data_IF_724206862435
#
_entry.id   IF_724206862435
#
_cell.length_a   1.000
_cell.length_b   1.000
_cell.length_c   1.000
_cell.angle_alpha   90.00
_cell.angle_beta   90.00
_cell.angle_gamma   90.00
#
_symmetry.space_group_name_H-M   'P 1'
#
loop_
_entity.id
_entity.type
_entity.pdbx_description
1 polymer ?
#
# COMPACT_ATOMS: atom_id res chain seq x y z
N UNK A 1 -3.45 -3.91 -22.41
CA UNK A 1 -2.15 -3.97 -21.79
C UNK A 1 -1.97 -4.76 -20.15
N UNK A 2 -2.63 -3.99 -19.29
CA UNK A 2 -3.10 -4.59 -18.03
C UNK A 2 -3.20 -6.14 -18.04
N UNK A 3 -4.39 -6.56 -18.87
CA UNK A 3 -4.08 -8.20 -18.88
C UNK A 3 -2.94 -9.15 -19.30
N UNK A 4 -2.35 -8.39 -20.16
CA UNK A 4 -0.64 -9.07 -20.90
C UNK A 4 0.14 -8.56 -19.93
N UNK A 5 0.40 -7.78 -18.98
CA UNK A 5 1.24 -7.48 -17.59
C UNK A 5 0.79 -8.90 -16.35
N UNK A 6 -0.10 -8.64 -16.31
CA UNK A 6 -1.00 -9.84 -15.38
C UNK A 6 -0.67 -11.40 -15.88
N UNK A 7 -0.30 -11.46 -17.65
CA UNK A 7 -0.13 -13.02 -17.87
C UNK A 7 0.69 -12.88 -17.75
N UNK A 8 2.02 -12.17 -18.12
CA UNK A 8 3.34 -12.07 -17.98
C UNK A 8 4.26 -12.80 -16.54
N UNK A 9 3.88 -11.64 -15.96
CA UNK A 9 4.17 -12.11 -14.06
C UNK A 9 3.46 -13.66 -13.88
N UNK A 10 1.93 -14.11 -14.30
CA UNK A 10 1.45 -15.01 -13.93
C UNK A 10 2.62 -16.33 -14.49
N UNK A 11 3.24 -16.19 -15.69
CA UNK A 11 4.00 -17.16 -16.49
C UNK A 11 5.24 -17.50 -15.90
N UNK A 12 5.31 -16.74 -15.11
CA UNK A 12 7.13 -16.59 -14.43
C UNK A 12 6.75 -17.52 -12.72
N UNK A 13 7.54 -18.40 -12.59
CA UNK A 13 7.59 -19.10 -10.72
C UNK A 13 7.92 -17.98 -9.74
N UNK A 14 8.33 -17.45 -10.02
CA UNK A 14 8.48 -16.36 -8.93
C UNK A 14 7.18 -14.97 -8.91
N UNK A 15 6.66 -15.02 -10.10
CA UNK A 15 5.57 -14.41 -10.19
C UNK A 15 4.38 -15.13 -9.40
N UNK A 16 3.66 -16.57 -9.32
CA UNK A 16 3.27 -16.86 -9.50
C UNK A 16 3.33 -17.77 -7.28
N UNK A 17 4.54 -17.53 -7.18
CA UNK A 17 4.46 -17.63 -5.56
C UNK A 17 4.47 -16.04 -4.83
N UNK A 18 4.41 -14.68 -5.68
CA UNK A 18 3.86 -13.78 -5.44
C UNK A 18 2.67 -13.24 -4.85
N UNK A 19 1.92 -14.12 -6.11
CA UNK A 19 0.34 -14.05 -5.94
C UNK A 19 0.07 -14.66 -5.03
N UNK A 20 0.46 -15.76 -4.76
CA UNK A 20 0.38 -17.04 -3.42
C UNK A 20 0.19 -16.72 -2.47
N UNK A 21 1.56 -15.61 -2.20
CA UNK A 21 1.81 -14.86 -0.53
C UNK A 21 0.58 -14.27 -0.41
N UNK A 22 0.53 -13.11 -1.31
CA UNK A 22 -0.34 -12.08 -1.10
C UNK A 22 -1.85 -12.87 -1.24
N UNK A 23 -1.98 -13.62 -1.60
CA UNK A 23 -3.52 -14.28 -1.21
C UNK A 23 -3.44 -14.79 -0.15
N UNK A 24 -2.56 -15.14 0.50
CA UNK A 24 -2.15 -15.88 1.55
C UNK A 24 -2.52 -15.01 3.10
N UNK A 25 -1.61 -13.79 2.98
CA UNK A 25 -1.63 -12.69 3.32
C UNK A 25 -3.16 -12.14 3.56
N UNK A 26 -3.74 -12.04 2.62
CA UNK A 26 -5.24 -10.60 2.60
C UNK A 26 -5.82 -12.06 3.01
N UNK A 27 -5.75 -13.36 2.60
CA UNK A 27 -7.12 -14.17 3.05
C UNK A 27 -6.86 -14.83 4.96
N UNK A 28 -5.41 -14.61 4.77
CA UNK A 28 -5.37 -15.00 6.54
C UNK A 28 -5.55 -13.70 7.39
N UNK A 29 -5.21 -12.63 7.25
CA UNK A 29 -6.17 -11.53 7.56
C UNK A 29 -7.65 -11.52 7.94
N UNK A 30 -8.09 -11.59 6.63
CA UNK A 30 -9.65 -11.14 6.79
C UNK A 30 -9.82 -12.69 7.57
N UNK A 31 -9.33 -13.60 7.22
CA UNK A 31 -9.93 -14.78 8.41
C UNK A 31 -9.66 -14.61 9.91
N UNK A 32 -8.63 -14.14 10.53
CA UNK A 32 -8.36 -13.69 11.57
C UNK A 32 -9.27 -12.29 12.21
N UNK A 33 -9.49 -11.69 11.29
CA UNK A 33 -10.42 -10.03 11.59
C UNK A 33 -11.74 -11.33 12.11
N UNK A 34 -12.39 -12.26 11.11
CA UNK A 34 -13.86 -12.50 11.18
C UNK A 34 -14.09 -13.90 12.27
N UNK A 35 -12.54 -14.68 12.45
CA UNK A 35 -12.68 -15.44 13.31
C UNK A 35 -12.48 -15.35 14.54
N UNK A 36 -11.27 -14.51 15.04
CA UNK A 36 -11.00 -14.18 15.96
C UNK A 36 -11.63 -13.82 17.68
N UNK A 37 -13.25 -13.56 16.89
CA UNK A 37 -14.31 -13.49 18.08
C UNK A 37 -15.09 -14.64 18.04
N UNK A 38 -14.90 -15.63 17.03
CA UNK A 38 -16.26 -16.60 16.96
C UNK A 38 -15.02 -18.23 17.39
N UNK A 39 -13.97 -18.43 16.53
CA UNK A 39 -13.61 -19.80 16.80
C UNK A 39 -12.32 -19.48 17.04
N UNK A 40 -11.13 -18.59 17.43
CA UNK A 40 -10.01 -18.43 18.11
C UNK A 40 -10.60 -17.97 19.90
N UNK A 41 -9.84 -18.47 20.91
CA UNK A 41 -10.12 -17.78 22.33
C UNK A 41 -9.26 -16.12 21.84
N UNK A 42 -10.30 -15.48 22.90
CA UNK A 42 -9.87 -13.91 22.35
C UNK A 42 -8.65 -13.74 23.62
N UNK A 43 -8.75 -14.82 24.63
CA UNK A 43 -7.35 -14.65 25.69
C UNK A 43 -6.50 -15.03 25.75
N UNK A 44 -6.10 -15.77 24.50
CA UNK A 44 -4.87 -16.18 23.98
C UNK A 44 -3.91 -16.03 22.72
N UNK A 45 -5.42 -15.18 21.31
CA UNK A 45 -4.54 -15.03 20.45
C UNK A 45 -5.38 -13.25 20.20
N UNK A 46 -5.51 -12.84 21.24
CA UNK A 46 -5.72 -11.32 21.17
C UNK A 46 -4.21 -10.62 21.04
N UNK A 47 -4.18 -10.00 19.62
CA UNK A 47 -2.73 -9.62 19.83
C UNK A 47 -1.92 -8.24 20.54
N UNK A 48 -2.85 -7.93 21.22
CA UNK A 48 -2.30 -7.00 22.36
C UNK A 48 -2.31 -7.58 23.72
N UNK A 49 -3.45 -8.17 24.50
CA UNK A 49 -3.48 -8.62 26.06
C UNK A 49 -3.24 -10.48 25.49
N UNK A 50 -3.28 -10.96 24.56
CA UNK A 50 -3.20 -12.07 24.33
C UNK A 50 -1.74 -12.77 25.24
N UNK A 51 -2.43 -14.06 26.23
CA UNK A 51 -1.49 -14.79 26.97
C UNK A 51 -1.80 -16.15 27.33
N UNK A 52 -1.36 -17.13 27.00
CA UNK A 52 -1.71 -18.35 26.90
C UNK A 52 -0.88 -19.18 28.30
N UNK A 53 -1.78 -19.45 29.62
CA UNK A 53 -0.97 -19.88 30.43
C UNK A 53 -0.68 -21.24 30.45
N UNK A 54 -1.52 -22.38 29.36
CA UNK A 54 -1.11 -23.94 29.01
C UNK A 54 0.45 -23.97 28.82
N UNK A 55 0.91 -22.54 27.60
CA UNK A 55 2.50 -23.25 27.85
C UNK A 55 3.62 -22.48 28.26
N UNK A 56 3.24 -22.27 29.60
CA UNK A 56 4.33 -21.23 30.18
C UNK A 56 5.86 -22.11 30.20
N UNK A 57 6.44 -21.29 30.19
CA UNK A 57 7.15 -20.34 29.98
C UNK A 57 7.07 -19.63 28.98
N UNK A 58 7.63 -18.61 28.24
CA UNK A 58 7.45 -17.96 27.29
C UNK A 58 8.46 -17.22 26.93
N UNK A 59 9.05 -17.27 25.18
CA UNK A 59 8.64 -17.61 24.48
C UNK A 59 9.02 -19.22 24.22
N UNK A 60 7.74 -19.24 23.56
CA UNK A 60 7.23 -21.23 23.13
C UNK A 60 7.61 -20.98 21.72
N UNK A 61 8.31 -22.34 21.25
CA UNK A 61 8.53 -22.82 19.89
C UNK A 61 7.33 -22.76 19.25
N UNK A 62 7.29 -22.64 17.74
CA UNK A 62 6.31 -23.25 16.73
C UNK A 62 5.69 -24.72 17.46
N UNK A 63 4.21 -24.35 17.41
CA UNK A 63 3.25 -25.65 17.94
C UNK A 63 1.88 -25.61 17.25
N UNK A 64 1.31 -26.79 17.58
CA UNK A 64 0.04 -26.93 17.14
C UNK A 64 -1.02 -25.67 17.61
N UNK A 65 -0.77 -25.10 18.62
CA UNK A 65 -1.78 -23.94 19.15
C UNK A 65 -1.06 -22.82 19.01
N UNK A 66 0.74 -22.30 18.82
CA UNK A 66 0.97 -21.57 18.28
C UNK A 66 1.54 -22.02 17.21
N UNK A 67 1.11 -21.49 16.20
CA UNK A 67 2.05 -21.84 14.43
C UNK A 67 3.25 -21.35 14.00
N UNK A 68 3.27 -20.20 15.13
CA UNK A 68 4.83 -19.16 14.79
C UNK A 68 5.66 -19.55 16.18
N UNK A 69 4.84 -19.66 16.74
CA UNK A 69 5.14 -20.02 18.50
C UNK A 69 4.77 -18.49 19.13
N UNK A 70 5.19 -18.04 20.56
CA UNK A 70 4.60 -17.09 21.17
C UNK A 70 6.09 -15.86 21.18
N UNK A 71 5.73 -14.93 21.19
CA UNK A 71 6.62 -13.99 22.09
C UNK A 71 7.44 -13.51 23.37
N UNK A 72 8.02 -13.13 24.09
CA UNK A 72 8.85 -12.98 25.40
C UNK A 72 7.36 -12.95 26.08
N UNK A 73 6.43 -11.83 25.88
CA UNK A 73 4.99 -11.61 26.46
C UNK A 73 4.54 -12.54 26.76
N UNK A 74 4.32 -13.41 25.87
CA UNK A 74 3.25 -14.45 25.60
C UNK A 74 2.09 -14.24 24.42
N UNK A 75 2.41 -13.31 24.24
CA UNK A 75 1.32 -13.20 23.00
C UNK A 75 2.19 -13.94 21.35
N UNK A 76 0.68 -14.37 20.72
CA UNK A 76 1.10 -15.48 19.49
C UNK A 76 0.99 -14.83 18.47
N UNK A 77 2.40 -14.88 17.93
CA UNK A 77 3.13 -14.51 16.91
C UNK A 77 2.68 -14.14 15.85
N UNK A 78 1.74 -15.55 15.38
CA UNK A 78 0.97 -15.68 14.02
C UNK A 78 -0.14 -14.56 13.77
N UNK A 79 -0.65 -14.09 15.32
CA UNK A 79 -2.21 -13.66 15.16
C UNK A 79 -1.43 -11.68 15.60
N UNK A 80 -0.40 -11.50 16.33
CA UNK A 80 0.14 -10.08 15.85
C UNK A 80 0.55 -9.81 14.70
N UNK A 81 1.14 -10.74 13.76
CA UNK A 81 1.41 -10.68 12.11
C UNK A 81 -0.11 -10.47 11.26
N UNK A 82 -1.31 -11.26 11.78
CA UNK A 82 -2.50 -11.51 10.99
C UNK A 82 -2.92 -9.72 11.20
N UNK A 83 -3.20 -9.76 12.59
CA UNK A 83 -3.96 -8.28 12.74
C UNK A 83 -2.63 -7.27 12.56
N UNK A 84 -1.74 -6.70 12.31
CA UNK A 84 -0.96 -6.04 12.12
C UNK A 84 -1.20 -5.93 10.44
N UNK A 85 -1.20 -7.33 9.49
CA UNK A 85 -1.65 -6.39 8.17
C UNK A 85 -2.85 -5.76 7.86
N UNK A 86 -3.69 -6.47 8.69
CA UNK A 86 -4.95 -5.30 8.33
C UNK A 86 -5.19 -4.39 8.15
N UNK A 87 -4.37 -2.75 8.76
CA UNK A 87 -4.44 -1.67 8.63
C UNK A 87 -3.64 -1.63 7.23
N UNK A 88 -2.27 -2.27 7.05
CA UNK A 88 -1.20 -2.35 6.26
C UNK A 88 -1.86 -2.91 4.92
N UNK A 89 -2.78 -3.49 4.93
CA UNK A 89 -3.96 -3.86 3.74
C UNK A 89 -4.75 -2.89 3.06
N UNK A 90 -5.31 -2.01 4.35
CA UNK A 90 -6.48 -1.05 4.03
C UNK A 90 -5.48 0.14 3.52
N UNK A 91 -4.62 0.90 4.12
CA UNK A 91 -3.68 1.78 3.81
C UNK A 91 -2.45 1.82 2.54
N UNK A 92 -2.97 0.56 1.69
CA UNK A 92 -2.30 -0.15 0.41
C UNK A 92 -3.47 0.28 -0.83
N UNK A 93 -4.93 -0.18 -0.23
CA UNK A 93 -5.92 0.20 -1.25
C UNK A 93 -6.18 1.99 -1.10
N UNK A 94 -6.37 2.08 -0.33
CA UNK A 94 -6.97 3.33 -0.29
C UNK A 94 -5.25 4.19 -0.87
N UNK A 95 -4.24 4.12 -0.77
CA UNK A 95 -3.44 5.07 -1.39
C UNK A 95 -3.44 4.47 -2.58
N UNK A 96 -3.11 3.54 -3.08
CA UNK A 96 -3.47 3.25 -4.86
C UNK A 96 -4.46 3.57 -5.34
N UNK A 97 -5.71 3.78 -4.83
CA UNK A 97 -6.82 4.25 -5.73
C UNK A 97 -6.55 5.85 -5.38
N UNK A 98 -6.02 6.41 -4.03
CA UNK A 98 -6.05 7.90 -4.65
C UNK A 98 -4.56 8.22 -5.37
N UNK A 99 -3.83 7.75 -5.41
CA UNK A 99 -2.66 7.88 -6.12
C UNK A 99 -2.98 7.62 -7.84
N UNK A 100 -3.48 6.49 -8.05
CA UNK A 100 -4.15 6.52 -9.29
C UNK A 100 -5.03 7.31 -10.26
N UNK A 101 -6.40 7.81 -8.99
CA UNK A 101 -7.25 9.00 -9.05
C UNK A 101 -6.87 10.41 -9.38
N UNK A 102 -5.37 10.67 -8.52
CA UNK A 102 -4.83 11.74 -8.65
C UNK A 102 -3.61 12.11 -9.68
N UNK A 103 -3.11 11.09 -10.01
CA UNK A 103 -2.22 11.05 -10.76
C UNK A 103 -2.93 10.89 -12.49
N UNK A 104 -4.00 10.30 -12.63
CA UNK A 104 -5.16 10.26 -13.71
C UNK A 104 -5.58 11.75 -13.89
N UNK A 105 -6.03 12.25 -13.26
CA UNK A 105 -6.55 13.46 -12.94
C UNK A 105 -5.90 14.86 -13.37
N UNK A 106 -4.32 14.98 -12.87
CA UNK A 106 -3.53 16.02 -12.67
C UNK A 106 -2.65 15.65 -13.45
N UNK A 107 -2.59 14.65 -14.39
CA UNK A 107 -1.68 13.92 -15.52
C UNK A 107 -1.99 14.50 -16.45
N UNK A 108 -2.99 14.31 -16.82
CA UNK A 108 -3.75 14.46 -17.93
C UNK A 108 -4.40 15.80 -18.56
N UNK A 109 -5.11 16.79 -17.25
CA UNK A 109 -5.63 17.74 -16.88
C UNK A 109 -4.30 19.07 -17.24
N UNK A 110 -3.84 18.73 -16.57
CA UNK A 110 -2.61 20.09 -15.90
C UNK A 110 -1.98 20.23 -17.36
N UNK A 111 -1.17 19.24 -18.39
CA UNK A 111 -0.52 19.53 -19.28
C UNK A 111 -1.44 20.01 -20.30
N UNK A 112 -2.61 19.51 -20.59
CA UNK A 112 -3.43 20.36 -21.60
C UNK A 112 -3.91 21.70 -21.21
N UNK A 113 -4.57 22.03 -20.04
CA UNK A 113 -4.86 23.56 -20.04
C UNK A 113 -3.68 24.23 -19.28
N UNK A 114 -3.21 23.88 -18.61
CA UNK A 114 -2.06 24.46 -17.88
C UNK A 114 -1.03 24.66 -18.37
N UNK A 115 -0.10 24.68 -19.30
CA UNK A 115 1.30 24.33 -19.31
C UNK A 115 2.26 25.15 -18.46
N UNK A 116 2.38 26.12 -17.98
CA UNK A 116 3.08 26.82 -16.91
C UNK A 116 3.15 25.97 -15.99
N UNK A 117 1.47 25.67 -15.07
CA UNK A 117 1.51 24.87 -14.12
C UNK A 117 2.27 23.65 -14.08
N UNK A 118 2.20 22.76 -15.59
CA UNK A 118 2.75 21.54 -15.40
C UNK A 118 4.11 21.59 -15.52
N UNK A 119 5.20 23.01 -15.49
CA UNK A 119 6.67 22.87 -15.12
C UNK A 119 6.53 22.70 -14.09
N UNK A 120 5.79 23.90 -13.36
CA UNK A 120 6.31 23.72 -11.65
C UNK A 120 5.96 22.15 -10.84
N UNK A 121 4.72 21.84 -11.12
CA UNK A 121 4.36 20.20 -11.20
C UNK A 121 5.74 19.31 -11.52
N UNK A 122 6.18 19.32 -12.41
CA UNK A 122 7.07 18.22 -13.66
C UNK A 122 8.55 18.50 -12.13
N UNK A 123 8.83 19.67 -11.96
CA UNK A 123 9.74 20.20 -11.01
C UNK A 123 9.70 19.52 -9.63
N UNK A 124 8.26 19.75 -9.07
CA UNK A 124 8.00 19.65 -7.83
C UNK A 124 8.41 17.97 -7.41
N UNK A 125 7.51 17.31 -8.31
CA UNK A 125 7.17 15.78 -8.68
C UNK A 125 8.75 15.00 -8.74
N UNK A 126 9.54 15.95 -9.70
CA UNK A 126 10.83 15.28 -9.63
C UNK A 126 11.63 15.36 -8.30
N UNK A 127 11.17 16.32 -7.53
CA UNK A 127 11.62 16.35 -6.29
C UNK A 127 11.27 15.27 -5.38
N UNK A 128 9.48 14.85 -5.31
CA UNK A 128 9.05 14.37 -4.98
C UNK A 128 9.86 12.36 -5.49
N UNK A 129 10.37 12.65 -6.39
CA UNK A 129 11.00 11.01 -6.85
C UNK A 129 12.39 11.05 -6.02
N UNK A 130 12.79 11.53 -5.79
CA UNK A 130 14.22 11.86 -5.44
C UNK A 130 14.04 11.80 -3.32
N UNK A 131 13.06 12.26 -2.88
CA UNK A 131 12.47 12.14 -1.98
C UNK A 131 11.74 10.76 -1.80
N UNK A 132 11.86 9.52 -1.27
CA UNK A 132 10.77 9.12 -1.34
C UNK A 132 9.85 8.74 -0.32
N UNK A 133 8.45 8.87 -0.70
CA UNK A 133 7.28 9.20 0.09
C UNK A 133 7.17 8.86 1.35
N UNK A 134 7.45 7.32 1.62
CA UNK A 134 8.21 7.04 3.20
C UNK A 134 8.72 7.80 4.12
N UNK A 135 9.80 8.54 3.31
CA UNK A 135 10.72 9.53 4.33
C UNK A 135 10.15 10.73 4.27
N UNK A 136 9.00 11.20 3.72
CA UNK A 136 8.38 12.41 4.11
C UNK A 136 7.58 12.27 5.26
N UNK A 137 6.40 11.08 5.03
CA UNK A 137 6.08 11.04 5.97
C UNK A 137 6.80 10.26 7.35
N UNK A 138 7.97 9.96 7.28
CA UNK A 138 8.76 9.33 8.82
C UNK A 138 9.09 11.37 9.07
N UNK A 139 9.29 12.21 8.63
CA UNK A 139 9.96 13.43 8.62
C UNK A 139 8.44 14.07 9.19
N UNK A 140 7.25 13.99 8.75
CA UNK A 140 5.85 14.31 9.07
C UNK A 140 5.78 13.62 10.48
N UNK A 141 6.20 12.83 10.66
CA UNK A 141 5.54 11.97 11.82
C UNK A 141 6.66 11.72 12.90
N UNK A 142 7.71 12.34 13.08
CA UNK A 142 8.16 13.19 14.27
C UNK A 142 7.91 13.80 14.99
N UNK A 143 6.45 14.52 14.98
CA UNK A 143 5.99 15.28 15.42
C UNK A 143 4.34 14.85 15.51
N UNK A 144 3.66 15.04 16.79
CA UNK A 144 2.26 14.65 17.23
C UNK A 144 1.10 14.54 16.36
N UNK A 145 1.82 15.22 14.66
CA UNK A 145 1.07 15.29 13.77
C UNK A 145 0.34 13.98 13.47
N UNK A 146 0.88 13.02 12.76
CA UNK A 146 0.67 11.98 12.12
C UNK A 146 0.07 11.02 13.67
N UNK A 147 -0.23 10.81 14.84
CA UNK A 147 -0.55 10.36 15.88
C UNK A 147 -2.40 11.03 15.83
N UNK A 148 -2.14 11.96 15.65
CA UNK A 148 -3.74 12.55 15.36
C UNK A 148 -4.48 12.04 13.98
N UNK A 149 -3.51 11.44 13.16
CA UNK A 149 -4.43 10.98 11.99
C UNK A 149 -4.97 10.04 12.10
N UNK A 150 -5.87 9.78 11.27
CA UNK A 150 -6.42 8.14 11.15
C UNK A 150 -5.55 7.72 9.74
N UNK A 151 -5.42 6.01 10.27
CA UNK A 151 -4.81 5.70 9.47
C UNK A 151 -5.00 4.96 7.93
N UNK A 152 -6.59 5.95 7.65
CA UNK A 152 -7.22 6.05 6.09
C UNK A 152 -6.21 7.63 5.22
N UNK A 153 -6.54 8.37 6.37
CA UNK A 153 -5.77 9.74 6.24
C UNK A 153 -4.31 9.64 6.09
N UNK A 154 -3.75 8.72 6.91
CA UNK A 154 -2.43 8.40 6.13
C UNK A 154 -2.17 7.68 4.61
N UNK A 155 -2.99 7.10 3.93
CA UNK A 155 -2.77 6.27 3.39
C UNK A 155 -3.32 7.33 2.02
N UNK A 156 -4.36 8.05 2.35
CA UNK A 156 -4.89 9.09 1.44
C UNK A 156 -3.25 10.24 1.02
N UNK A 157 -2.82 10.78 2.03
CA UNK A 157 -1.61 11.12 1.97
C UNK A 157 -0.50 10.81 0.94
N UNK A 158 -0.45 9.41 1.47
CA UNK A 158 0.63 8.72 0.88
C UNK A 158 0.10 8.38 -0.63
N UNK A 159 -1.26 8.15 -1.07
CA UNK A 159 -1.54 8.10 -2.26
C UNK A 159 -1.41 9.52 -2.88
N UNK A 160 -1.50 10.29 -2.76
CA UNK A 160 -1.21 11.74 -3.39
C UNK A 160 -0.04 12.01 -3.13
N UNK A 161 1.15 11.45 -2.49
CA UNK A 161 2.13 12.35 -2.73
C UNK A 161 3.24 11.05 -3.82
N UNK A 162 2.30 9.89 -3.77
CA UNK A 162 2.94 8.85 -5.05
C UNK A 162 2.01 9.33 -6.29
N UNK A 163 0.69 9.83 -6.48
CA UNK A 163 0.38 9.67 -7.34
C UNK A 163 0.77 11.01 -7.82
N UNK A 164 1.37 12.14 -7.66
CA UNK A 164 1.62 13.33 -7.70
C UNK A 164 3.20 13.22 -8.01
N UNK A 165 3.95 12.47 -7.76
CA UNK A 165 5.39 11.76 -7.96
C UNK A 165 5.68 11.28 -9.57
N UNK A 166 6.13 10.16 -9.11
CA UNK A 166 6.54 9.09 -10.32
C UNK A 166 5.22 9.17 -11.47
N UNK A 167 4.20 8.82 -11.19
CA UNK A 167 2.87 8.78 -11.94
C UNK A 167 2.52 9.41 -12.65
N UNK A 168 2.43 10.98 -12.14
CA UNK A 168 1.80 12.05 -12.95
C UNK A 168 3.35 12.46 -14.26
N UNK A 169 4.34 12.24 -13.98
CA UNK A 169 5.60 12.29 -14.57
C UNK A 169 5.46 11.89 -15.85
N UNK A 170 4.68 10.27 -15.65
CA UNK A 170 4.94 9.50 -16.70
C UNK A 170 3.76 10.02 -17.28
N UNK A 171 2.39 9.95 -17.22
CA UNK A 171 1.12 10.45 -17.30
C UNK A 171 1.54 11.52 -18.37
N UNK A 172 1.91 12.73 -17.59
CA UNK A 172 1.90 13.77 -17.78
C UNK A 172 2.95 14.01 -19.52
N UNK A 173 3.99 13.55 -19.64
CA UNK A 173 4.52 13.19 -20.68
C UNK A 173 4.03 12.27 -21.99
N UNK A 174 3.57 10.96 -21.64
CA UNK A 174 2.65 10.50 -22.41
C UNK A 174 1.71 11.29 -23.28
N UNK A 175 0.54 12.23 -22.04
CA UNK A 175 -0.38 13.31 -22.91
C UNK A 175 0.32 14.24 -23.73
N UNK A 176 1.43 14.90 -23.24
CA UNK A 176 2.41 15.30 -24.12
C UNK A 176 2.71 14.93 -25.87
N UNK A 177 3.07 14.02 -25.91
CA UNK A 177 3.37 13.28 -26.39
C UNK A 177 2.37 12.58 -27.78
N UNK A 178 1.48 12.52 -27.39
CA UNK A 178 -0.30 12.39 -27.53
C UNK A 178 -0.26 13.50 -28.56
N UNK A 179 -0.49 14.92 -27.85
CA UNK A 179 -1.09 16.26 -27.88
C UNK A 179 0.39 16.83 -28.91
N UNK A 180 1.25 16.38 -29.34
CA UNK A 180 2.31 16.72 -30.35
C UNK A 180 2.20 15.46 -31.43
N UNK A 181 1.57 14.67 -31.83
CA UNK A 181 1.54 13.85 -32.32
C UNK A 181 0.89 14.34 -33.80
N UNK A 182 1.51 13.60 -34.81
CA UNK A 182 1.09 14.31 -35.99
C UNK A 182 -0.44 14.12 -36.87
N UNK A 183 -0.90 13.07 -35.79
CA UNK A 183 -2.44 12.40 -35.57
C UNK A 183 -3.18 13.78 -35.32
N UNK A 184 -2.67 14.10 -34.39
CA UNK A 184 -4.06 15.20 -33.91
C UNK A 184 -3.32 16.45 -34.47
N UNK A 185 -2.51 17.07 -35.19
CA UNK A 185 -2.53 17.94 -36.13
C UNK A 185 -2.85 17.77 -37.44
N UNK A 186 -3.07 16.76 -37.76
CA UNK A 186 -4.04 16.29 -39.08
C UNK A 186 -5.59 16.51 -39.17
N UNK A 187 -5.80 16.09 -37.95
CA UNK A 187 -7.31 15.98 -37.23
C UNK A 187 -7.57 17.71 -37.40
N UNK A 188 -6.86 19.03 -37.14
CA UNK A 188 -7.51 20.25 -37.50
C UNK A 188 -7.56 21.13 -38.64
N UNK A 189 -7.05 20.51 -39.78
CA UNK A 189 -7.12 20.60 -41.22
C UNK A 189 -8.32 20.30 -41.42
#
# INVERSE_FOLDING_TARGET
MFKLILRSTYKTYHGKLGYLFLLLLMTGSLAHMLLLKTVWPVNIYDPIVGFDLSVFPHPVTPSGTHLLGTDPLGRDVLSMFLAGSEPLIKLSIISFITGLISSLIVGTFVPFLFKRFDMLLREFSSGLVLISPPIVLLILGTGDFLEKLSPEMVGFIYGLLGGLGVCYLVISTRVKELINSEFLNASRV
#
